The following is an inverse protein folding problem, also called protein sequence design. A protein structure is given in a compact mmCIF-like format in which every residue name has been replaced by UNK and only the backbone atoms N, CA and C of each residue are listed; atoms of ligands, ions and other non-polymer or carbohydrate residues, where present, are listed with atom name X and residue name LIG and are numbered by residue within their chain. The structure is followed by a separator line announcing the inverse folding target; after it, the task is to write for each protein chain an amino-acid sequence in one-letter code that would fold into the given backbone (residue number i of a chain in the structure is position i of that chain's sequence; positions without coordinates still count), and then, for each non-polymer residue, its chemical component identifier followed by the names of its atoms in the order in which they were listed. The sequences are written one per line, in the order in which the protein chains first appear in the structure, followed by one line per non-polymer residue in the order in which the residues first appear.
data_IF_948713511505
#
_entry.id   IF_948713511505
#
_cell.length_a   1.000
_cell.length_b   1.000
_cell.length_c   1.000
_cell.angle_alpha   90.00
_cell.angle_beta   90.00
_cell.angle_gamma   90.00
#
_symmetry.space_group_name_H-M   'P 1'
#
loop_
_entity.id
_entity.type
_entity.pdbx_description
1 polymer ?
#
# COMPACT_ATOMS: atom_id res chain seq x y z
N UNK A 1 -13.51 3.00 5.22
CA UNK A 1 -13.38 2.91 6.89
C UNK A 1 -11.24 2.96 6.89
N UNK A 2 -11.26 3.90 8.27
CA UNK A 2 -10.15 3.78 8.74
C UNK A 2 -9.73 2.39 9.65
N UNK A 3 -8.09 2.14 9.61
CA UNK A 3 -7.72 1.43 10.61
C UNK A 3 -6.61 1.81 10.54
N UNK A 4 -6.22 1.60 12.10
CA UNK A 4 -4.50 1.77 12.42
C UNK A 4 -4.37 1.55 14.05
N UNK A 5 -3.29 0.84 14.15
CA UNK A 5 -2.82 0.58 15.57
C UNK A 5 -1.62 1.65 15.73
N UNK A 6 -1.43 2.70 15.23
CA UNK A 6 -0.81 3.23 15.90
C UNK A 6 -1.39 4.94 16.69
N UNK A 7 -0.71 5.08 17.73
CA UNK A 7 -1.20 6.04 18.65
C UNK A 7 -1.36 7.38 17.91
N UNK A 8 -2.59 7.76 17.99
CA UNK A 8 -2.88 9.21 17.52
C UNK A 8 -3.16 9.91 18.20
N UNK A 9 -2.28 11.21 18.11
CA UNK A 9 -2.65 12.51 19.00
C UNK A 9 -3.76 13.62 18.46
N UNK A 10 -4.59 13.91 19.01
CA UNK A 10 -5.46 15.25 19.10
C UNK A 10 -6.69 14.56 17.42
N UNK A 11 -7.43 13.24 18.09
CA UNK A 11 -7.80 12.53 16.82
C UNK A 11 -9.19 13.69 16.99
N UNK A 12 -9.88 13.96 15.43
CA UNK A 12 -10.71 15.45 15.31
C UNK A 12 -11.43 14.64 14.35
N UNK A 13 -13.00 14.62 14.41
CA UNK A 13 -14.09 14.51 13.07
C UNK A 13 -14.98 15.44 13.29
N UNK A 14 -15.11 15.93 11.90
CA UNK A 14 -15.76 16.76 12.04
C UNK A 14 -16.85 16.99 10.78
N UNK A 15 -18.18 17.02 10.97
CA UNK A 15 -19.36 16.52 10.15
C UNK A 15 -19.69 18.15 9.58
N UNK A 16 -19.47 17.94 7.94
CA UNK A 16 -20.21 19.25 7.60
C UNK A 16 -21.36 18.95 7.13
N UNK A 17 -22.26 19.84 7.77
CA UNK A 17 -23.98 20.13 7.45
C UNK A 17 -24.37 20.51 6.85
N UNK A 18 -23.80 21.89 5.97
CA UNK A 18 -23.77 22.66 4.95
C UNK A 18 -23.76 22.22 3.29
N UNK A 19 -22.50 21.31 3.69
CA UNK A 19 -22.44 20.53 1.89
C UNK A 19 -23.42 19.00 1.64
N UNK A 20 -24.49 19.22 1.57
CA UNK A 20 -25.42 17.96 1.75
C UNK A 20 -25.78 18.60 0.16
N UNK A 21 -25.35 17.27 -0.10
CA UNK A 21 -25.52 17.79 -1.99
C UNK A 21 -27.61 16.55 -2.39
N UNK A 22 -28.02 17.22 -1.45
CA UNK A 22 -29.56 16.99 -1.94
C UNK A 22 -29.92 15.59 -1.17
N UNK A 23 -28.73 14.49 -0.35
CA UNK A 23 -29.38 13.13 0.14
C UNK A 23 -28.63 13.11 1.02
N UNK A 24 -28.98 12.54 2.27
CA UNK A 24 -28.99 11.99 3.47
C UNK A 24 -27.44 11.87 4.06
N UNK A 25 -26.41 11.48 2.87
CA UNK A 25 -24.96 11.73 2.97
C UNK A 25 -24.43 13.16 3.72
N UNK A 26 -23.65 13.18 4.77
CA UNK A 26 -22.69 14.55 4.87
C UNK A 26 -21.61 14.19 4.73
N UNK A 27 -20.58 14.88 4.38
CA UNK A 27 -19.24 14.91 4.35
C UNK A 27 -18.35 14.90 5.24
N UNK A 28 -17.50 14.09 5.58
CA UNK A 28 -16.92 13.37 6.74
C UNK A 28 -15.44 13.97 6.80
N UNK A 29 -15.01 14.75 7.89
CA UNK A 29 -13.15 14.64 7.83
C UNK A 29 -12.97 14.47 8.93
N UNK A 30 -11.66 13.29 9.14
CA UNK A 30 -10.98 12.81 10.29
C UNK A 30 -9.84 13.23 10.14
N UNK A 31 -9.16 13.86 11.09
CA UNK A 31 -8.00 14.80 11.51
C UNK A 31 -7.25 14.60 12.31
N UNK A 32 -5.80 13.77 12.35
CA UNK A 32 -5.09 13.76 13.59
C UNK A 32 -3.62 14.25 13.33
N UNK A 33 -2.93 13.90 14.66
CA UNK A 33 -1.44 13.85 14.27
C UNK A 33 -1.01 12.44 14.79
N UNK A 34 0.36 11.70 14.59
CA UNK A 34 0.71 10.72 14.92
C UNK A 34 1.53 11.12 16.36
N UNK A 35 1.18 10.16 17.45
CA UNK A 35 2.48 10.06 18.70
C UNK A 35 3.82 10.19 18.11
N UNK A 36 4.80 10.90 18.04
CA UNK A 36 6.01 10.73 17.21
C UNK A 36 6.63 9.67 18.42
N UNK A 37 6.80 8.76 17.98
CA UNK A 37 8.12 7.51 18.89
C UNK A 37 9.38 8.17 18.98
N UNK A 38 9.61 8.32 19.58
CA UNK A 38 10.80 9.32 19.91
C UNK A 38 12.28 8.09 19.81
N UNK A 39 12.06 7.47 18.56
CA UNK A 39 13.58 6.84 18.04
C UNK A 39 14.63 7.48 17.91
N UNK A 40 15.20 8.19 18.90
CA UNK A 40 16.81 8.46 19.25
C UNK A 40 17.48 7.33 20.23
N UNK A 41 17.77 5.90 19.61
CA UNK A 41 18.19 5.01 19.89
C UNK A 41 17.87 3.23 19.61
N UNK A 42 18.99 2.83 18.92
CA UNK A 42 19.08 1.75 18.41
C UNK A 42 19.00 0.45 19.49
N UNK A 43 18.14 0.09 20.03
CA UNK A 43 17.34 -1.17 20.14
C UNK A 43 16.17 -1.82 20.37
N UNK A 44 16.22 -3.05 19.88
CA UNK A 44 14.86 -4.04 19.92
C UNK A 44 13.46 -3.66 19.45
N UNK A 45 13.44 -3.84 18.43
CA UNK A 45 12.36 -4.72 18.15
C UNK A 45 11.00 -5.21 19.10
N UNK A 46 9.95 -3.93 18.59
CA UNK A 46 8.63 -4.23 18.39
C UNK A 46 8.53 -4.41 17.16
N UNK A 47 8.66 -5.12 16.71
CA UNK A 47 8.29 -5.90 15.22
C UNK A 47 6.98 -6.73 15.52
N UNK A 48 6.19 -5.46 14.99
CA UNK A 48 4.77 -6.06 14.52
C UNK A 48 4.57 -7.21 13.81
N UNK A 49 4.08 -8.13 14.42
CA UNK A 49 4.32 -9.41 14.64
C UNK A 49 3.14 -10.19 13.38
N UNK A 50 3.58 -9.65 12.29
CA UNK A 50 3.16 -10.30 10.71
C UNK A 50 3.96 -10.31 9.74
N UNK A 51 4.75 -9.08 9.50
CA UNK A 51 5.56 -9.32 8.78
C UNK A 51 7.07 -10.08 8.44
N UNK A 52 6.67 -10.94 8.23
CA UNK A 52 7.88 -12.15 8.38
C UNK A 52 9.20 -11.58 8.13
N UNK A 53 10.25 -12.25 8.81
CA UNK A 53 11.34 -11.71 9.09
C UNK A 53 12.45 -11.75 7.80
N UNK A 54 12.31 -12.32 6.85
CA UNK A 54 12.89 -12.21 5.54
C UNK A 54 12.18 -11.12 4.67
N UNK A 55 10.88 -10.99 4.96
CA UNK A 55 10.26 -9.78 4.32
C UNK A 55 11.13 -8.16 4.44
N UNK A 56 11.01 -8.49 5.69
CA UNK A 56 11.69 -7.00 6.55
C UNK A 56 12.91 -7.05 5.89
N UNK A 57 13.66 -8.00 6.53
CA UNK A 57 15.17 -8.03 5.53
C UNK A 57 15.25 -7.93 4.37
N UNK A 58 14.35 -8.44 3.27
CA UNK A 58 14.35 -7.79 1.73
C UNK A 58 14.47 -6.30 1.60
N UNK A 59 13.24 -5.50 2.04
CA UNK A 59 13.10 -4.50 1.94
C UNK A 59 13.74 -3.78 2.70
N UNK A 60 15.00 -3.85 4.16
CA UNK A 60 15.98 -3.05 4.19
C UNK A 60 16.74 -3.66 3.50
N UNK A 61 17.40 -3.85 2.13
CA UNK A 61 18.03 -4.61 1.04
C UNK A 61 17.64 -3.37 -0.15
N UNK A 62 16.85 -3.26 -0.14
CA UNK A 62 16.08 -2.57 -1.59
C UNK A 62 17.00 -1.03 -1.15
N UNK A 63 17.25 -0.73 -0.15
CA UNK A 63 18.18 0.71 0.08
C UNK A 63 19.33 0.62 -0.92
N UNK A 64 19.88 -0.60 -0.84
CA UNK A 64 20.88 -0.81 -2.18
C UNK A 64 20.96 -0.98 -3.49
N UNK A 65 21.93 -0.27 -4.16
CA UNK A 65 21.57 0.19 -5.51
C UNK A 65 21.26 -1.30 -6.48
N UNK A 66 21.96 -2.39 -6.14
CA UNK A 66 21.70 -3.40 -7.32
C UNK A 66 20.69 -4.29 -7.08
N UNK A 67 20.11 -4.68 -5.64
CA UNK A 67 18.91 -5.19 -5.57
C UNK A 67 17.40 -4.12 -5.66
N UNK A 68 17.50 -3.03 -5.54
CA UNK A 68 16.85 -1.64 -6.16
C UNK A 68 16.32 -1.69 -7.78
N UNK A 69 17.87 -1.43 -8.33
CA UNK A 69 17.69 -1.90 -9.87
C UNK A 69 16.87 -3.31 -10.10
N UNK A 70 17.43 -4.28 -9.72
CA UNK A 70 16.50 -5.78 -10.03
C UNK A 70 15.58 -6.15 -9.95
N UNK A 71 14.87 -5.61 -8.78
CA UNK A 71 13.41 -5.02 -8.57
C UNK A 71 12.80 -4.30 -9.52
N UNK A 72 13.18 -3.29 -9.89
CA UNK A 72 12.30 -2.47 -10.53
C UNK A 72 12.40 -3.15 -11.77
N UNK A 73 13.61 -3.63 -12.64
CA UNK A 73 13.35 -4.60 -14.04
C UNK A 73 12.26 -6.06 -13.75
N UNK A 74 12.16 -6.67 -12.69
CA UNK A 74 11.61 -7.96 -11.98
C UNK A 74 10.25 -7.15 -12.06
N UNK A 75 10.15 -6.02 -11.40
CA UNK A 75 8.66 -5.77 -11.51
C UNK A 75 8.35 -5.12 -12.92
N UNK A 76 8.61 -4.07 -13.79
CA UNK A 76 8.73 -4.23 -14.69
C UNK A 76 7.94 -5.05 -15.77
N UNK A 77 8.95 -5.90 -16.44
CA UNK A 77 8.69 -7.47 -16.74
C UNK A 77 7.32 -7.93 -16.51
N UNK A 78 7.13 -8.35 -14.68
CA UNK A 78 6.16 -8.92 -14.17
C UNK A 78 5.21 -8.20 -14.14
N UNK A 79 4.74 -7.18 -14.14
CA UNK A 79 3.56 -6.08 -14.30
C UNK A 79 3.47 -5.57 -15.89
N UNK A 80 3.88 -6.21 -16.96
CA UNK A 80 3.36 -5.69 -18.06
C UNK A 80 1.87 -6.03 -18.32
N UNK A 81 1.37 -7.56 -18.34
CA UNK A 81 0.77 -8.05 -18.23
C UNK A 81 -0.52 -7.63 -17.79
N UNK A 82 -0.67 -7.68 -16.55
CA UNK A 82 -1.26 -6.47 -15.63
C UNK A 82 -1.61 -4.89 -16.14
N UNK A 83 -0.36 -4.58 -15.89
CA UNK A 83 -1.02 -3.09 -17.19
C UNK A 83 -1.88 -2.75 -18.37
N UNK A 84 -1.50 -3.98 -19.51
CA UNK A 84 -1.98 -4.30 -20.57
C UNK A 84 -3.63 -4.21 -20.68
N UNK A 85 -3.74 -5.48 -19.23
CA UNK A 85 -5.32 -5.79 -18.89
C UNK A 85 -5.83 -4.45 -18.03
N UNK A 86 -5.14 -3.57 -17.29
CA UNK A 86 -6.11 -2.16 -16.96
C UNK A 86 -5.95 -1.31 -18.18
N UNK A 87 -5.23 -0.96 -19.18
CA UNK A 87 -5.17 -0.49 -20.21
C UNK A 87 -6.24 -0.78 -21.13
N UNK A 88 -6.69 -2.07 -20.90
CA UNK A 88 -7.90 -2.80 -21.76
C UNK A 88 -8.95 -2.52 -21.39
N UNK A 89 -9.31 -2.47 -20.09
CA UNK A 89 -10.03 -2.04 -19.04
C UNK A 89 -11.19 -0.96 -19.09
N UNK A 90 -9.76 0.31 -19.43
CA UNK A 90 -10.04 1.51 -19.56
C UNK A 90 -10.30 2.20 -21.09
N UNK A 91 -10.04 1.01 -21.58
CA UNK A 91 -10.19 1.67 -23.60
C UNK A 91 -11.78 0.63 -23.62
N UNK A 92 -12.05 -0.13 -22.74
CA UNK A 92 -13.32 -1.12 -22.78
C UNK A 92 -14.03 -1.15 -21.53
N UNK A 93 -14.40 -0.22 -20.88
CA UNK A 93 -15.40 -0.26 -19.55
C UNK A 93 -16.23 -1.39 -20.10
N UNK A 94 -15.95 -2.41 -19.17
CA UNK A 94 -17.07 -3.24 -19.13
C UNK A 94 -18.35 -3.19 -18.39
N UNK A 95 -19.69 -3.51 -18.70
CA UNK A 95 -20.90 -3.13 -18.09
C UNK A 95 -21.18 -3.40 -16.34
N UNK A 96 -20.42 -4.52 -16.09
CA UNK A 96 -20.35 -4.75 -15.02
C UNK A 96 -19.00 -4.69 -14.20
N UNK A 97 -18.97 -4.35 -12.79
CA UNK A 97 -17.78 -4.56 -12.06
C UNK A 97 -16.61 -5.15 -12.56
N UNK A 98 -15.73 -4.65 -12.78
CA UNK A 98 -14.07 -5.64 -13.15
C UNK A 98 -13.93 -6.16 -12.36
N UNK A 99 -13.11 -6.89 -11.95
CA UNK A 99 -12.72 -8.24 -11.06
C UNK A 99 -12.02 -7.24 -10.38
N UNK A 100 -11.97 -6.56 -9.45
CA UNK A 100 -10.85 -5.90 -8.41
C UNK A 100 -10.24 -6.42 -7.31
N UNK A 101 -11.03 -7.80 -7.02
CA UNK A 101 -10.11 -7.96 -5.59
C UNK A 101 -9.17 -9.40 -6.58
N UNK A 102 -9.07 -9.64 -7.70
CA UNK A 102 -8.39 -10.09 -8.94
C UNK A 102 -6.75 -9.17 -9.19
N UNK A 103 -7.29 -8.30 -9.31
CA UNK A 103 -6.72 -7.22 -9.71
C UNK A 103 -5.43 -7.10 -8.77
N UNK A 104 -5.89 -6.56 -7.69
CA UNK A 104 -5.54 -6.52 -6.53
C UNK A 104 -4.47 -8.12 -6.02
N UNK A 105 -4.68 -9.09 -5.49
CA UNK A 105 -4.12 -9.78 -5.60
C UNK A 105 -2.69 -10.42 -6.69
N UNK A 106 -3.49 -9.77 -7.89
CA UNK A 106 -2.01 -10.19 -8.95
C UNK A 106 -1.32 -8.92 -8.21
N UNK A 107 -1.35 -7.97 -8.37
CA UNK A 107 -0.37 -6.58 -8.09
C UNK A 107 0.38 -6.97 -6.65
N UNK A 108 -0.31 -7.27 -5.75
CA UNK A 108 0.39 -7.60 -4.42
C UNK A 108 1.23 -8.70 -5.10
N UNK A 109 0.99 -10.24 -5.81
CA UNK A 109 1.94 -10.87 -6.17
C UNK A 109 2.95 -10.70 -6.34
N UNK A 110 2.90 -9.72 -7.57
CA UNK A 110 3.90 -9.04 -8.44
C UNK A 110 5.42 -8.05 -7.71
N UNK A 111 4.29 -7.78 -6.83
CA UNK A 111 5.05 -6.95 -5.48
C UNK A 111 6.46 -7.58 -4.85
N UNK A 112 5.12 -8.89 -4.28
CA UNK A 112 6.16 -9.84 -3.50
C UNK A 112 6.71 -10.47 -3.90
N UNK A 113 6.85 -10.95 -4.91
CA UNK A 113 7.61 -11.94 -6.29
C UNK A 113 9.12 -11.52 -6.56
N UNK A 114 8.82 -9.72 -7.17
CA UNK A 114 10.06 -9.27 -7.32
C UNK A 114 10.62 -8.88 -6.61
N UNK A 115 10.21 -8.70 -5.38
CA UNK A 115 10.62 -8.15 -4.15
C UNK A 115 11.72 -9.54 -3.70
N UNK A 116 11.06 -10.60 -3.79
CA UNK A 116 11.97 -11.92 -3.17
C UNK A 116 12.97 -12.72 -3.96
N UNK A 117 12.58 -12.16 -5.81
CA UNK A 117 13.80 -12.46 -6.62
C UNK A 117 14.78 -11.47 -7.10
N UNK A 118 14.73 -10.06 -6.49
CA UNK A 118 16.06 -9.12 -6.28
C UNK A 118 16.86 -9.45 -5.37
N UNK A 119 16.39 -10.45 -4.72
CA UNK A 119 17.57 -11.12 -3.54
C UNK A 119 17.99 -12.36 -3.23
N UNK A 120 17.49 -12.83 -4.87
CA UNK A 120 18.65 -14.50 -5.25
C UNK A 120 19.99 -14.38 -6.34
N UNK A 121 20.42 -14.13 -5.91
CA UNK A 121 21.95 -13.57 -7.15
C UNK A 121 21.67 -14.52 -8.07
#
# INVERSE_FOLDING_TARGET
MFLTNASLMSPRLDIASDLSLGSDHRLLTLSFSFAQSSASEPSSATTDFTLHPRRLWNLSRLGEPDPCQLYQDTFRSSSAPLLSQLKRLVQHPPSSRPPIDDLNASLNNIIYRSLDSSMLP
#
